data_IF_474335777432
#
_entry.id   IF_474335777432
#
_cell.length_a   1.000
_cell.length_b   1.000
_cell.length_c   1.000
_cell.angle_alpha   90.00
_cell.angle_beta   90.00
_cell.angle_gamma   90.00
#
_symmetry.space_group_name_H-M   'P 1'
#
loop_
_entity.id
_entity.type
_entity.pdbx_description
1 polymer ?
#
# COMPACT_ATOMS: atom_id res chain seq x y z
N UNK A 1 -17.59 16.07 12.32
CA UNK A 1 -18.20 15.50 11.52
C UNK A 1 -17.88 15.81 9.83
N UNK A 2 -17.72 13.75 10.04
CA UNK A 2 -16.62 13.28 8.48
C UNK A 2 -17.94 12.92 7.62
N UNK A 3 -17.70 13.64 6.79
CA UNK A 3 -19.15 13.40 5.56
C UNK A 3 -18.13 12.29 4.89
N UNK A 4 -18.47 11.15 5.15
CA UNK A 4 -18.24 9.63 4.34
C UNK A 4 -19.90 9.75 3.85
N UNK A 5 -19.64 10.65 2.73
CA UNK A 5 -19.69 10.32 1.09
C UNK A 5 -20.26 8.38 1.28
N UNK A 6 -21.87 7.91 0.74
CA UNK A 6 -21.87 6.70 0.89
C UNK A 6 -20.97 6.69 -1.03
N UNK A 7 -19.98 5.82 -0.68
CA UNK A 7 -19.51 5.25 -2.56
C UNK A 7 -20.04 4.29 -2.65
N UNK A 8 -20.50 4.97 -4.18
CA UNK A 8 -21.96 4.00 -4.68
C UNK A 8 -21.13 2.80 -4.79
N UNK A 9 -22.02 1.41 -5.03
CA UNK A 9 -21.17 0.14 -4.79
C UNK A 9 -21.06 -0.15 -6.28
N UNK A 10 -21.02 0.66 -7.42
CA UNK A 10 -20.01 0.69 -8.46
C UNK A 10 -18.25 0.98 -8.09
N UNK A 11 -18.20 1.72 -7.64
CA UNK A 11 -17.08 2.26 -7.14
C UNK A 11 -15.95 0.99 -5.81
N UNK A 12 -17.18 0.95 -4.91
CA UNK A 12 -16.91 -0.22 -4.07
C UNK A 12 -16.44 -1.32 -4.95
N UNK A 13 -17.18 -1.80 -5.60
CA UNK A 13 -16.96 -3.11 -6.65
C UNK A 13 -15.77 -2.80 -7.41
N UNK A 14 -15.38 -1.46 -8.16
CA UNK A 14 -14.12 -1.51 -8.70
C UNK A 14 -13.45 -1.36 -7.86
N UNK A 15 -12.98 -1.14 -6.70
CA UNK A 15 -12.43 -0.62 -5.56
C UNK A 15 -11.53 -2.17 -5.27
N UNK A 16 -12.84 -3.21 -5.40
CA UNK A 16 -12.42 -4.69 -4.66
C UNK A 16 -11.59 -5.16 -5.49
N UNK A 17 -12.63 -5.50 -6.72
CA UNK A 17 -12.20 -6.43 -7.75
C UNK A 17 -11.02 -5.90 -9.27
N UNK A 18 -11.03 -4.82 -8.85
CA UNK A 18 -9.97 -4.17 -9.68
C UNK A 18 -8.58 -3.42 -9.32
N UNK A 19 -8.87 -2.42 -8.35
CA UNK A 19 -7.65 -1.72 -7.69
C UNK A 19 -6.91 -2.88 -6.45
N UNK A 20 -7.81 -3.51 -5.71
CA UNK A 20 -6.64 -3.94 -4.88
C UNK A 20 -6.31 -5.33 -5.57
N UNK A 21 -6.72 -6.21 -6.33
CA UNK A 21 -5.86 -7.15 -7.44
C UNK A 21 -4.39 -6.57 -7.63
N UNK A 22 -4.82 -5.68 -8.51
CA UNK A 22 -3.79 -4.18 -8.83
C UNK A 22 -2.47 -4.04 -8.13
N UNK A 23 -3.00 -3.18 -6.69
CA UNK A 23 -2.67 -2.53 -5.62
C UNK A 23 -1.53 -3.83 -4.96
N UNK A 24 -2.27 -4.92 -4.57
CA UNK A 24 -1.79 -6.44 -4.22
C UNK A 24 -0.66 -6.85 -4.69
N UNK A 25 -0.55 -7.05 -6.24
CA UNK A 25 0.42 -7.27 -6.84
C UNK A 25 1.50 -6.63 -6.76
N UNK A 26 1.16 -5.45 -7.20
CA UNK A 26 2.56 -4.01 -7.16
C UNK A 26 3.16 -4.03 -6.10
N UNK A 27 2.38 -4.43 -4.31
CA UNK A 27 3.53 -4.21 -3.61
C UNK A 27 3.93 -5.68 -3.56
N UNK A 28 3.17 -6.63 -3.54
CA UNK A 28 3.71 -7.56 -3.38
C UNK A 28 5.11 -8.11 -4.60
N UNK A 29 4.61 -7.63 -5.56
CA UNK A 29 5.90 -7.70 -6.41
C UNK A 29 7.67 -6.80 -5.87
N UNK A 30 6.89 -5.93 -5.19
CA UNK A 30 8.26 -4.87 -4.39
C UNK A 30 8.83 -5.78 -2.96
N UNK A 31 7.78 -6.14 -2.31
CA UNK A 31 8.37 -6.22 -0.83
C UNK A 31 7.97 -7.70 -0.78
N UNK A 32 7.45 -8.77 -1.72
CA UNK A 32 7.14 -10.30 -1.44
C UNK A 32 8.65 -10.44 -1.56
N UNK A 33 9.70 -9.70 -2.07
CA UNK A 33 10.98 -10.15 -1.81
C UNK A 33 11.61 -9.52 -0.52
N UNK A 34 11.17 -8.82 0.25
CA UNK A 34 11.82 -7.84 1.33
C UNK A 34 11.68 -8.85 2.36
N UNK A 35 12.62 -8.81 3.90
CA UNK A 35 12.44 -9.53 4.53
C UNK A 35 11.59 -8.60 5.79
N UNK A 36 10.83 -7.33 5.56
CA UNK A 36 10.15 -6.55 6.13
C UNK A 36 8.52 -6.51 5.99
N UNK A 37 8.02 -6.31 7.14
CA UNK A 37 6.80 -6.65 7.17
C UNK A 37 5.71 -4.94 6.86
N UNK A 38 4.92 -5.25 5.74
CA UNK A 38 4.16 -4.17 5.01
C UNK A 38 3.08 -4.60 5.46
N UNK A 39 1.94 -3.55 5.85
CA UNK A 39 0.41 -4.01 5.99
C UNK A 39 0.35 -2.78 5.16
N UNK A 40 -1.50 -3.10 4.57
CA UNK A 40 -1.94 -2.03 3.50
C UNK A 40 -3.33 -2.35 4.25
N UNK A 41 -3.77 -1.18 4.29
CA UNK A 41 -5.31 -0.43 4.86
C UNK A 41 -5.50 0.49 4.02
N UNK A 42 -7.44 -0.30 3.36
CA UNK A 42 -8.10 0.41 2.30
C UNK A 42 -9.18 1.32 3.33
N UNK A 43 -9.06 2.40 3.33
CA UNK A 43 -10.16 3.43 4.20
C UNK A 43 -11.00 3.18 3.91
N UNK A 44 -11.52 2.91 2.46
CA UNK A 44 -13.18 3.12 1.80
C UNK A 44 -13.65 1.68 2.13
N UNK A 45 -13.23 0.80 2.52
CA UNK A 45 -13.60 -0.79 2.09
C UNK A 45 -13.44 -1.57 3.46
N UNK A 46 -12.38 -0.89 4.72
CA UNK A 46 -11.61 -1.59 5.73
C UNK A 46 -11.17 -2.81 5.39
N UNK A 47 -10.64 -2.81 4.09
CA UNK A 47 -9.65 -4.58 4.29
C UNK A 47 -8.61 -4.07 4.10
N UNK A 48 -7.91 -4.88 5.04
CA UNK A 48 -6.76 -4.95 5.27
C UNK A 48 -5.77 -5.93 4.79
N UNK A 49 -4.77 -6.26 4.14
CA UNK A 49 -3.83 -6.94 3.54
C UNK A 49 -2.34 -7.07 4.24
N UNK A 50 -1.59 -8.16 4.37
CA UNK A 50 -0.65 -8.23 5.17
C UNK A 50 0.53 -8.51 3.78
N UNK A 51 1.91 -7.86 3.54
CA UNK A 51 2.35 -8.16 3.11
C UNK A 51 3.99 -8.80 3.59
N UNK A 52 4.64 -9.60 3.19
CA UNK A 52 6.04 -9.96 3.14
C UNK A 52 6.06 -11.74 4.38
N UNK A 53 7.27 -11.66 4.01
CA UNK A 53 7.32 -13.30 4.74
C UNK A 53 6.95 -13.44 5.59
N UNK A 54 6.46 -14.66 6.39
CA UNK A 54 5.70 -14.89 7.03
C UNK A 54 6.71 -15.75 8.14
N UNK A 55 8.02 -16.17 8.25
CA UNK A 55 8.57 -16.62 9.06
C UNK A 55 10.05 -16.03 10.36
N UNK A 56 9.30 -14.82 10.75
CA UNK A 56 9.37 -14.97 12.51
C UNK A 56 8.94 -15.71 13.53
N UNK A 57 8.60 -16.34 13.53
CA UNK A 57 8.15 -17.25 15.01
C UNK A 57 9.82 -16.59 15.97
N UNK A 58 9.72 -16.11 17.17
CA UNK A 58 10.13 -15.76 18.23
C UNK A 58 10.32 -14.01 18.41
N UNK A 59 9.82 -13.26 19.13
CA UNK A 59 9.76 -12.76 20.68
C UNK A 59 11.11 -11.65 20.13
N UNK A 60 10.81 -10.53 20.75
CA UNK A 60 12.06 -9.43 20.97
C UNK A 60 12.95 -8.44 20.05
N UNK A 61 12.27 -8.49 18.50
CA UNK A 61 12.98 -7.35 17.85
C UNK A 61 11.16 -6.89 17.45
N UNK A 62 10.51 -5.76 17.35
CA UNK A 62 9.53 -5.47 16.76
C UNK A 62 10.09 -4.24 15.84
N UNK A 63 10.78 -5.06 14.71
CA UNK A 63 10.67 -3.86 13.23
C UNK A 63 9.08 -3.23 13.17
N UNK A 64 9.11 -2.32 13.47
CA UNK A 64 7.43 -1.85 13.69
C UNK A 64 6.86 -1.89 12.10
N UNK A 65 5.90 -2.87 12.06
CA UNK A 65 4.98 -2.99 10.11
C UNK A 65 4.61 -1.35 10.07
N UNK A 66 5.24 -1.17 8.93
CA UNK A 66 4.63 -0.21 8.23
C UNK A 66 3.56 -0.40 7.95
N UNK A 67 2.79 0.25 7.52
CA UNK A 67 1.17 0.58 7.41
C UNK A 67 1.13 1.38 6.37
N UNK A 68 0.83 1.18 5.13
CA UNK A 68 0.06 1.96 3.94
C UNK A 68 -1.40 2.23 4.37
N UNK A 69 -2.06 3.48 4.56
CA UNK A 69 -3.01 3.78 4.53
C UNK A 69 -3.79 4.40 2.78
N UNK A 70 -4.50 3.44 2.35
CA UNK A 70 -4.82 3.99 0.91
C UNK A 70 -6.37 4.82 1.21
N UNK A 71 -6.64 5.93 0.89
CA UNK A 71 -7.20 6.81 1.24
C UNK A 71 -8.58 7.00 0.37
N UNK A 72 -7.37 6.80 -1.55
CA UNK A 72 -7.70 7.05 -2.81
C UNK A 72 -7.78 5.96 -3.52
N UNK A 73 -8.24 4.31 -3.61
CA UNK A 73 -7.56 3.38 -4.58
C UNK A 73 -7.50 3.71 -5.83
N UNK A 74 -8.98 4.24 -6.69
CA UNK A 74 -9.13 4.64 -7.61
C UNK A 74 -8.05 5.87 -8.43
N UNK A 75 -8.29 6.62 -7.80
CA UNK A 75 -6.45 7.40 -8.24
C UNK A 75 -5.58 7.27 -8.13
N UNK A 76 -5.31 6.83 -6.94
CA UNK A 76 -4.08 5.82 -6.80
C UNK A 76 -3.51 5.09 -8.28
N UNK A 77 -4.55 4.11 -7.84
CA UNK A 77 -4.06 3.44 -9.40
C UNK A 77 -4.34 3.57 -10.73
N UNK A 78 -4.94 5.10 -11.15
CA UNK A 78 -5.03 5.40 -12.54
C UNK A 78 -3.56 6.27 -12.56
N UNK A 79 -2.89 7.49 -11.06
CA UNK A 79 -1.71 7.49 -11.50
C UNK A 79 -1.03 6.79 -11.57
N UNK A 80 -0.92 5.40 -10.83
CA UNK A 80 0.06 4.10 -10.79
C UNK A 80 0.25 3.45 -12.24
N UNK A 81 -0.55 3.47 -12.97
CA UNK A 81 -0.81 2.81 -14.42
C UNK A 81 -0.47 4.38 -15.22
N UNK A 82 0.10 5.09 -15.28
CA UNK A 82 0.16 6.36 -15.90
C UNK A 82 1.69 6.53 -15.55
N UNK A 83 2.06 6.33 -14.61
CA UNK A 83 3.86 6.46 -14.62
C UNK A 83 4.12 5.42 -12.70
N UNK A 84 4.54 4.54 -13.09
CA UNK A 84 4.70 3.55 -12.00
C UNK A 84 5.86 4.20 -10.97
N UNK A 85 6.91 4.36 -11.71
CA UNK A 85 7.83 5.45 -10.74
C UNK A 85 7.59 6.73 -9.97
N UNK A 86 7.35 7.47 -10.71
CA UNK A 86 6.83 9.02 -10.80
C UNK A 86 5.29 9.00 -9.47
N UNK A 87 4.39 7.95 -9.75
CA UNK A 87 3.16 8.18 -9.32
C UNK A 87 2.57 7.70 -8.19
N UNK A 88 3.76 6.70 -7.15
CA UNK A 88 3.87 6.69 -5.92
C UNK A 88 3.91 8.01 -5.30
N UNK A 89 4.80 9.05 -5.72
CA UNK A 89 4.83 10.07 -4.98
C UNK A 89 3.15 10.92 -5.13
N UNK A 90 3.40 11.10 -6.51
CA UNK A 90 2.57 12.27 -7.18
C UNK A 90 0.93 11.49 -6.76
N UNK A 91 0.82 10.25 -6.44
CA UNK A 91 -0.60 9.62 -5.59
C UNK A 91 0.00 9.95 -4.37
N UNK A 92 1.17 10.16 -3.68
CA UNK A 92 0.97 10.90 -2.19
C UNK A 92 0.95 12.61 -1.88
N UNK A 93 1.53 12.96 -3.17
CA UNK A 93 1.34 14.30 -2.76
C UNK A 93 -0.14 14.94 -2.85
N UNK A 94 -1.08 14.14 -3.84
CA UNK A 94 -2.15 13.95 -4.14
C UNK A 94 -3.26 13.82 -2.59
N UNK A 95 -2.39 12.92 -1.46
CA UNK A 95 -3.06 12.51 -0.42
C UNK A 95 -4.29 11.77 -0.67
N UNK A 96 -3.39 10.66 -1.49
CA UNK A 96 -4.59 9.49 -2.35
C UNK A 96 -3.72 8.48 -1.25
N UNK A 97 -2.95 8.30 -0.60
CA UNK A 97 -2.12 7.54 0.29
C UNK A 97 -1.80 7.70 1.38
N UNK A 98 -1.27 7.17 2.37
CA UNK A 98 -0.49 7.54 3.65
C UNK A 98 -0.09 6.53 4.58
N UNK A 99 1.21 6.91 5.07
CA UNK A 99 1.81 5.67 5.60
C UNK A 99 2.18 6.14 7.26
N UNK A 100 2.26 4.89 7.97
CA UNK A 100 2.37 4.76 9.52
C UNK A 100 3.80 3.92 9.53
N UNK A 101 4.77 4.45 10.89
CA UNK A 101 5.35 5.69 11.45
C UNK A 101 5.51 6.66 10.48
N UNK A 102 6.10 6.66 9.42
CA UNK A 102 6.56 7.57 8.56
C UNK A 102 6.49 7.42 6.75
N UNK A 103 5.58 7.82 6.03
CA UNK A 103 6.14 7.50 4.56
C UNK A 103 7.82 7.55 4.20
N UNK A 104 8.85 8.32 4.92
CA UNK A 104 10.07 7.74 4.74
C UNK A 104 10.62 6.19 5.23
N UNK A 105 10.11 5.54 5.82
CA UNK A 105 10.22 4.17 6.34
C UNK A 105 9.75 3.40 5.22
N UNK A 106 8.57 3.72 4.48
CA UNK A 106 8.01 2.96 3.19
C UNK A 106 9.23 2.95 2.33
N UNK A 107 9.27 4.48 1.79
CA UNK A 107 10.20 4.66 0.84
C UNK A 107 11.36 3.99 1.27
N UNK A 108 12.06 3.73 2.46
CA UNK A 108 13.07 2.71 2.58
C UNK A 108 12.68 0.87 2.00
N UNK A 109 11.96 1.29 3.26
CA UNK A 109 11.55 -0.51 2.37
C UNK A 109 11.89 -0.76 1.15
N UNK A 110 11.00 0.18 0.21
CA UNK A 110 10.51 -0.04 -1.25
C UNK A 110 12.31 0.16 -1.91
N UNK A 111 13.15 0.96 -1.57
CA UNK A 111 14.18 1.14 -2.20
C UNK A 111 15.20 -0.42 -1.32
N UNK A 112 15.11 -0.88 -0.60
CA UNK A 112 15.81 -1.52 0.01
C UNK A 112 15.18 -3.01 -0.86
N UNK A 113 13.96 -3.23 -1.17
CA UNK A 113 13.42 -4.41 -1.60
C UNK A 113 13.86 -3.89 -3.51
N UNK A 114 13.71 -2.91 -3.47
CA UNK A 114 14.52 -2.99 -4.74
C UNK A 114 16.30 -3.10 -5.26
N UNK A 115 17.04 -2.45 -4.15
CA UNK A 115 18.34 -3.22 -4.68
C UNK A 115 18.53 -4.72 -4.34
N UNK A 116 17.34 -5.67 -3.82
CA UNK A 116 17.64 -6.71 -3.55
C UNK A 116 17.38 -7.54 -5.17
N UNK A 117 16.79 -6.50 -6.19
CA UNK A 117 16.49 -6.91 -7.76
C UNK A 117 18.01 -6.80 -8.46
N UNK A 118 18.94 -7.95 -8.74
CA UNK A 118 19.73 -8.28 -9.37
C UNK A 118 19.40 -7.72 -10.96
#
# INVERSE_FOLDING_TARGET
MSTDKPHSFGYCSLVQYVCLPFISRFLDSIVGKSSEKLKLSVTPTRDEMDFGDQTIINNNDAAQPVTIFLHNPVHFCWVMLLDQKMGLGEAYMAGDWSAHPDPKELLKLLIRAKSMHP
#
